data_IF_835520963539
#
_entry.id   IF_835520963539
#
_cell.length_a   1.000
_cell.length_b   1.000
_cell.length_c   1.000
_cell.angle_alpha   90.00
_cell.angle_beta   90.00
_cell.angle_gamma   90.00
#
_symmetry.space_group_name_H-M   'P 1'
#
loop_
_entity.id
_entity.type
_entity.pdbx_description
1 polymer ?
#
# COMPACT_ATOMS: atom_id res chain seq x y z
N UNK A 1 -1.30 -9.32 -18.93
CA UNK A 1 -0.13 -10.33 -19.26
C UNK A 1 -0.39 -10.06 -20.69
N UNK A 2 1.81 -9.77 -21.14
CA UNK A 2 1.90 -9.15 -22.90
C UNK A 2 2.62 -11.04 -23.14
N UNK A 3 2.91 -11.73 -22.22
CA UNK A 3 2.90 -12.72 -22.31
C UNK A 3 1.85 -14.11 -22.81
N UNK A 4 0.56 -13.60 -22.75
CA UNK A 4 -0.40 -14.82 -22.84
C UNK A 4 -1.34 -13.89 -24.26
N UNK A 5 -0.58 -13.06 -24.80
CA UNK A 5 -1.25 -12.24 -25.92
C UNK A 5 -0.62 -13.21 -27.15
N UNK A 6 -1.07 -13.79 -28.10
CA UNK A 6 -1.18 -14.38 -28.98
C UNK A 6 0.14 -13.40 -30.01
N UNK A 7 -0.05 -12.04 -30.27
CA UNK A 7 0.33 -11.13 -31.24
C UNK A 7 1.38 -10.05 -30.44
N UNK A 8 1.88 -10.73 -28.91
CA UNK A 8 3.07 -10.28 -28.45
C UNK A 8 4.50 -10.74 -28.96
N UNK A 9 5.06 -10.01 -29.78
CA UNK A 9 6.63 -9.80 -29.95
C UNK A 9 7.59 -9.96 -29.13
N UNK A 10 6.99 -9.68 -27.75
CA UNK A 10 8.14 -9.66 -26.74
C UNK A 10 7.26 -10.63 -25.73
N UNK A 11 8.35 -11.55 -25.18
CA UNK A 11 8.01 -12.37 -23.61
C UNK A 11 8.71 -11.58 -22.57
N UNK A 12 8.57 -11.28 -20.88
CA UNK A 12 9.20 -10.58 -20.11
C UNK A 12 9.22 -12.14 -19.06
N UNK A 13 10.52 -11.99 -18.88
CA UNK A 13 11.01 -12.92 -17.89
C UNK A 13 11.21 -12.57 -16.53
N UNK A 14 10.11 -12.36 -15.80
CA UNK A 14 9.94 -11.72 -14.37
C UNK A 14 10.60 -12.06 -13.09
N UNK A 15 11.48 -11.99 -12.53
CA UNK A 15 11.89 -12.21 -11.11
C UNK A 15 11.36 -11.58 -10.16
N UNK A 16 10.76 -11.56 -9.43
CA UNK A 16 10.12 -10.64 -7.76
C UNK A 16 10.84 -11.27 -6.40
N UNK A 17 11.76 -10.40 -6.35
CA UNK A 17 12.50 -10.01 -4.95
C UNK A 17 11.53 -9.35 -4.10
N UNK A 18 11.37 -10.02 -2.74
CA UNK A 18 10.58 -9.18 -1.63
C UNK A 18 11.46 -10.25 -0.11
N UNK A 19 12.03 -9.31 0.64
CA UNK A 19 12.17 -9.60 1.80
C UNK A 19 11.35 -9.95 2.70
N UNK A 20 10.41 -10.24 2.37
CA UNK A 20 9.13 -10.66 3.72
C UNK A 20 8.51 -12.13 3.01
N UNK A 21 7.85 -12.87 4.01
CA UNK A 21 7.20 -13.87 3.36
C UNK A 21 5.80 -13.29 2.44
N UNK A 22 5.33 -14.39 1.72
CA UNK A 22 4.51 -14.34 0.62
C UNK A 22 3.09 -13.96 1.50
N UNK A 23 2.73 -12.92 1.14
CA UNK A 23 1.34 -12.43 2.19
C UNK A 23 0.02 -13.34 1.57
N UNK A 24 -0.16 -13.54 0.30
CA UNK A 24 -0.76 -14.17 -0.20
C UNK A 24 -1.00 -16.16 0.17
N UNK A 25 0.07 -16.62 1.19
CA UNK A 25 -0.59 -17.48 2.01
C UNK A 25 -0.89 -17.97 3.50
N UNK A 26 -1.41 -16.67 3.69
CA UNK A 26 -2.02 -16.35 4.93
C UNK A 26 -3.21 -15.82 4.98
N UNK A 27 -4.08 -16.35 5.81
CA UNK A 27 -5.38 -16.14 6.11
C UNK A 27 -5.81 -14.57 6.73
N UNK A 28 -6.93 -13.82 6.47
CA UNK A 28 -7.65 -12.88 6.97
C UNK A 28 -6.80 -12.78 8.50
N UNK A 29 -6.85 -13.87 9.49
CA UNK A 29 -7.07 -13.93 10.49
C UNK A 29 -5.90 -14.16 11.17
N UNK A 30 -4.85 -14.98 10.46
CA UNK A 30 -3.28 -15.14 10.25
C UNK A 30 -2.44 -13.66 10.73
N UNK A 31 -2.68 -12.99 9.59
CA UNK A 31 -2.73 -11.34 8.65
C UNK A 31 -2.92 -10.37 10.03
N UNK A 32 -4.03 -10.57 11.01
CA UNK A 32 -4.74 -9.88 11.51
C UNK A 32 -3.99 -9.75 12.82
N UNK A 33 -3.79 -11.07 13.39
CA UNK A 33 -2.98 -11.68 14.60
C UNK A 33 -1.70 -11.44 14.63
N UNK A 34 -0.57 -11.88 13.76
CA UNK A 34 0.66 -12.01 13.03
C UNK A 34 1.61 -10.67 12.89
N UNK A 35 0.56 -9.79 11.57
CA UNK A 35 1.10 -8.79 11.20
C UNK A 35 0.26 -7.59 11.78
N UNK A 36 1.55 -6.38 11.63
CA UNK A 36 0.87 -4.79 12.19
C UNK A 36 0.04 -4.64 11.07
N UNK A 37 -1.30 -4.46 11.22
CA UNK A 37 -2.39 -3.25 10.75
C UNK A 37 -1.88 -2.25 10.62
N UNK A 38 -2.40 -1.94 9.12
CA UNK A 38 -2.08 -0.47 8.67
C UNK A 38 -3.28 0.26 7.93
N UNK A 39 -4.02 1.32 8.17
CA UNK A 39 -5.04 1.57 7.34
C UNK A 39 -4.39 2.23 6.12
N UNK A 40 -5.07 2.22 5.07
CA UNK A 40 -4.85 3.08 4.10
C UNK A 40 -5.90 3.25 2.94
N UNK A 41 -6.12 4.94 2.97
CA UNK A 41 -7.19 5.26 1.71
C UNK A 41 -6.49 4.96 1.16
N UNK A 42 -7.25 4.42 0.33
CA UNK A 42 -7.06 3.66 -1.15
C UNK A 42 -8.55 4.55 -2.09
N UNK A 43 -7.65 5.77 -2.73
CA UNK A 43 -8.70 6.83 -3.73
C UNK A 43 -8.73 6.54 -5.37
N UNK A 44 -9.19 7.26 -5.70
CA UNK A 44 -9.81 7.00 -7.31
C UNK A 44 -8.87 6.28 -8.31
N UNK A 45 -7.04 7.00 -7.69
CA UNK A 45 -6.16 6.46 -8.99
C UNK A 45 -5.51 5.56 -8.70
N UNK A 46 -5.53 5.01 -7.29
CA UNK A 46 -4.98 3.67 -6.65
C UNK A 46 -6.05 2.27 -7.11
N UNK A 47 -7.60 2.92 -7.14
CA UNK A 47 -8.15 2.34 -8.10
C UNK A 47 -8.25 2.10 -9.25
N UNK A 48 -8.51 2.98 -9.81
CA UNK A 48 -8.03 2.64 -11.02
C UNK A 48 -7.24 1.81 -12.07
N UNK A 49 -5.78 2.48 -11.24
CA UNK A 49 -4.85 1.26 -11.80
C UNK A 49 -4.95 -0.03 -11.25
N UNK A 50 -5.34 -0.60 -10.14
CA UNK A 50 -6.50 -1.56 -9.78
C UNK A 50 -7.70 -2.26 -10.59
N UNK A 51 -8.11 -1.77 -10.92
CA UNK A 51 -9.40 -2.03 -12.26
C UNK A 51 -8.57 -1.89 -13.97
N UNK A 52 -7.73 -1.95 -14.24
CA UNK A 52 -6.70 -1.89 -15.13
C UNK A 52 -6.29 -3.24 -14.86
N UNK A 53 -6.38 -3.74 -14.05
CA UNK A 53 -5.89 -5.51 -14.05
C UNK A 53 -7.15 -6.68 -13.88
N UNK A 54 -7.43 -6.86 -15.18
CA UNK A 54 -8.66 -8.06 -15.56
C UNK A 54 -9.07 -8.99 -14.12
N UNK A 55 -10.13 -9.29 -13.56
CA UNK A 55 -10.36 -9.54 -12.50
C UNK A 55 -9.80 -9.48 -11.08
N UNK A 56 -8.49 -7.89 -11.23
CA UNK A 56 -7.59 -8.09 -9.73
C UNK A 56 -8.79 -7.85 -8.88
N UNK A 57 -10.16 -6.30 -9.52
CA UNK A 57 -10.72 -5.44 -8.69
C UNK A 57 -12.15 -6.75 -7.62
N UNK A 58 -12.77 -6.87 -8.84
CA UNK A 58 -13.46 -8.12 -8.88
C UNK A 58 -13.66 -8.84 -7.74
N UNK A 59 -12.83 -9.62 -8.00
CA UNK A 59 -12.39 -10.89 -7.26
C UNK A 59 -11.26 -11.03 -5.98
N UNK A 60 -10.87 -9.81 -5.86
CA UNK A 60 -9.92 -9.90 -4.88
C UNK A 60 -9.72 -8.72 -3.91
N UNK A 61 -9.98 -7.78 -4.41
CA UNK A 61 -10.35 -6.39 -3.54
C UNK A 61 -11.16 -5.40 -3.05
N UNK A 62 -12.28 -5.68 -4.17
CA UNK A 62 -13.86 -5.08 -4.03
C UNK A 62 -14.39 -5.79 -2.43
N UNK A 63 -14.22 -6.25 -1.44
CA UNK A 63 -14.50 -6.88 -0.05
C UNK A 63 -13.28 -6.36 1.06
N UNK A 64 -12.24 -5.96 0.47
CA UNK A 64 -11.19 -5.51 1.55
C UNK A 64 -11.07 -4.89 2.56
N UNK A 65 -12.24 -4.06 2.34
CA UNK A 65 -12.09 -2.15 2.93
C UNK A 65 -13.88 -1.91 3.20
N UNK A 66 -13.54 -0.73 3.90
CA UNK A 66 -15.12 -0.04 4.34
C UNK A 66 -14.65 1.03 3.36
N UNK A 67 -16.19 1.38 2.24
CA UNK A 67 -16.37 2.13 1.79
C UNK A 67 -16.86 3.43 2.38
N UNK A 68 -15.86 4.50 2.13
CA UNK A 68 -16.02 6.27 2.70
C UNK A 68 -17.20 6.33 1.90
N UNK A 69 -18.25 7.24 2.79
CA UNK A 69 -19.14 7.45 2.46
C UNK A 69 -19.54 8.77 3.05
N UNK A 70 -18.72 9.18 4.28
CA UNK A 70 -18.81 10.31 4.69
C UNK A 70 -17.67 11.00 5.29
N UNK A 71 -16.96 11.99 5.62
CA UNK A 71 -15.70 13.20 6.41
C UNK A 71 -16.44 13.89 7.61
N UNK A 72 -15.66 13.62 8.50
CA UNK A 72 -15.99 14.10 9.76
C UNK A 72 -14.90 14.35 10.21
N UNK A 73 -14.81 15.89 11.28
CA UNK A 73 -14.09 17.23 11.49
C UNK A 73 -14.36 17.04 12.50
N UNK A 74 -13.76 16.77 13.88
CA UNK A 74 -14.13 17.13 15.40
C UNK A 74 -13.07 18.19 16.05
N UNK A 75 -14.00 19.03 15.95
CA UNK A 75 -12.92 20.13 16.76
C UNK A 75 -13.84 19.81 18.55
N UNK A 76 -13.01 18.60 19.48
CA UNK A 76 -13.08 18.82 21.08
C UNK A 76 -14.66 18.18 20.84
N UNK A 77 -16.11 19.07 21.51
CA UNK A 77 -16.86 18.12 21.61
C UNK A 77 -18.17 18.49 19.77
N UNK A 78 -17.42 19.23 19.40
CA UNK A 78 -18.56 19.32 18.08
C UNK A 78 -17.79 18.47 17.02
N UNK A 79 -18.68 18.43 15.82
CA UNK A 79 -18.35 17.49 15.28
C UNK A 79 -18.68 18.30 13.73
N UNK A 80 -18.08 18.13 12.24
CA UNK A 80 -19.16 18.99 11.30
C UNK A 80 -18.63 17.55 10.06
N UNK A 81 -19.81 17.10 9.63
CA UNK A 81 -19.92 15.87 8.49
C UNK A 81 -20.05 16.77 6.98
N UNK A 82 -19.78 16.14 6.10
CA UNK A 82 -20.05 16.77 5.13
C UNK A 82 -19.97 14.79 4.74
N UNK A 83 -21.08 14.61 3.16
CA UNK A 83 -21.61 13.39 2.93
C UNK A 83 -21.10 13.69 1.24
N UNK A 84 -20.77 12.45 1.02
CA UNK A 84 -21.06 12.11 -0.60
C UNK A 84 -22.02 12.65 -1.64
N UNK A 85 -23.20 12.48 -0.58
CA UNK A 85 -23.90 12.94 -1.75
C UNK A 85 -24.60 14.30 -1.49
N UNK A 86 -23.58 15.08 -0.70
CA UNK A 86 -23.92 16.88 -0.65
C UNK A 86 -23.32 17.59 -1.43
N UNK A 87 -22.61 16.34 -2.37
CA UNK A 87 -21.40 17.67 -3.29
C UNK A 87 -21.95 17.32 -4.91
N UNK A 88 -22.09 18.37 -5.43
CA UNK A 88 -23.28 18.32 -6.30
C UNK A 88 -22.20 18.13 -7.76
N UNK A 89 -22.46 16.69 -8.38
CA UNK A 89 -20.95 16.12 -8.75
C UNK A 89 -21.36 16.66 -10.29
N UNK A 90 -22.36 16.49 -11.18
CA UNK A 90 -22.56 17.08 -11.50
C UNK A 90 -22.54 18.48 -12.20
N UNK A 91 -22.56 19.40 -11.03
CA UNK A 91 -21.99 20.80 -11.51
C UNK A 91 -20.66 21.20 -11.92
N UNK A 92 -19.91 19.89 -10.94
CA UNK A 92 -18.58 19.69 -11.16
C UNK A 92 -18.12 19.50 -12.31
N UNK A 93 -19.01 18.67 -13.21
CA UNK A 93 -18.02 17.94 -14.31
C UNK A 93 -17.79 16.67 -14.56
N UNK A 94 -17.92 15.89 -13.28
CA UNK A 94 -18.07 14.66 -12.80
C UNK A 94 -18.62 13.46 -13.14
N UNK A 95 -18.39 12.31 -13.87
CA UNK A 95 -19.34 11.85 -14.90
C UNK A 95 -19.48 10.14 -13.58
N UNK A 96 -18.53 10.40 -12.92
CA UNK A 96 -18.77 9.20 -11.74
C UNK A 96 -18.38 9.65 -10.60
N UNK A 97 -19.23 9.18 -9.63
CA UNK A 97 -18.88 8.98 -8.06
C UNK A 97 -17.67 8.85 -7.60
N UNK A 98 -16.39 9.43 -7.07
CA UNK A 98 -15.27 8.85 -6.54
C UNK A 98 -15.45 7.83 -5.90
N UNK A 99 -14.69 6.64 -5.63
CA UNK A 99 -15.07 5.61 -5.00
C UNK A 99 -13.77 5.76 -3.82
N UNK A 100 -13.90 6.01 -2.79
CA UNK A 100 -13.15 6.02 -1.80
C UNK A 100 -12.99 5.08 -0.63
N UNK A 101 -11.77 3.84 -0.57
CA UNK A 101 -12.06 3.02 0.19
C UNK A 101 -11.14 2.95 1.63
N UNK A 102 -11.34 2.45 2.63
CA UNK A 102 -10.31 2.44 3.36
C UNK A 102 -10.50 0.82 4.09
N UNK A 103 -8.67 0.10 3.94
CA UNK A 103 -8.34 -0.75 3.59
C UNK A 103 -7.19 -1.44 4.64
N UNK A 104 -6.83 -2.10 4.96
CA UNK A 104 -5.82 -2.63 5.75
C UNK A 104 -5.11 -3.17 4.71
N UNK A 105 -3.53 -2.22 4.87
CA UNK A 105 -2.70 -2.64 3.67
C UNK A 105 -2.34 -4.30 3.88
N UNK A 106 -2.41 -4.85 4.72
CA UNK A 106 -1.62 -6.65 4.89
C UNK A 106 -2.76 -7.25 3.64
N UNK A 107 -4.14 -6.94 3.80
CA UNK A 107 -5.08 -7.66 2.90
C UNK A 107 -5.12 -6.82 1.57
N UNK A 108 -4.37 -5.70 1.11
CA UNK A 108 -4.16 -5.41 -0.30
C UNK A 108 -3.27 -5.79 -0.51
N UNK A 109 -2.20 -6.58 -0.09
CA UNK A 109 -1.11 -7.30 -0.65
C UNK A 109 -0.89 -8.69 -0.51
N UNK A 110 -1.80 -9.11 0.73
CA UNK A 110 -2.09 -10.83 0.33
C UNK A 110 -3.03 -10.66 -1.07
N UNK A 111 -4.24 -10.16 -0.99
CA UNK A 111 -4.72 -10.11 -2.33
C UNK A 111 -4.29 -9.67 -3.87
N UNK A 112 -2.96 -8.64 -3.88
CA UNK A 112 -2.14 -8.70 -4.94
C UNK A 112 -1.38 -10.32 -5.24
N UNK A 113 -0.68 -10.57 -3.82
CA UNK A 113 -0.02 -11.86 -4.26
C UNK A 113 -0.37 -12.72 -4.36
N UNK A 114 -1.98 -13.26 -3.81
CA UNK A 114 -2.47 -14.39 -4.35
C UNK A 114 -2.92 -14.06 -5.93
N UNK A 115 -3.80 -13.17 -6.21
CA UNK A 115 -3.46 -12.41 -7.73
C UNK A 115 -2.68 -13.00 -8.56
N UNK A 116 -1.29 -12.73 -8.21
CA UNK A 116 -0.06 -13.18 -8.72
C UNK A 116 0.12 -14.26 -8.78
N UNK A 117 -0.24 -14.84 -7.66
CA UNK A 117 0.14 -16.59 -7.53
C UNK A 117 -0.73 -17.57 -8.39
N UNK A 118 -2.22 -16.91 -8.15
CA UNK A 118 -3.18 -17.96 -9.09
C UNK A 118 -2.84 -18.01 -10.49
N UNK A 119 -2.43 -16.53 -10.54
CA UNK A 119 -2.47 -16.31 -12.86
C UNK A 119 -1.22 -16.29 -13.14
N UNK A 120 0.36 -16.96 -11.97
CA UNK A 120 1.10 -17.14 -13.15
C UNK A 120 1.98 -18.38 -11.83
N UNK A 121 1.41 -18.94 -10.92
CA UNK A 121 2.49 -20.27 -10.12
C UNK A 121 2.80 -21.21 -10.87
N UNK A 122 2.07 -21.38 -12.41
CA UNK A 122 2.69 -22.27 -13.19
C UNK A 122 2.99 -21.97 -14.64
N UNK A 123 3.82 -20.23 -14.71
CA UNK A 123 4.56 -19.60 -15.56
C UNK A 123 5.39 -19.65 -15.62
N UNK A 124 6.20 -20.36 -16.42
CA UNK A 124 7.82 -20.38 -16.62
C UNK A 124 8.64 -19.06 -16.56
N UNK A 125 7.40 -18.00 -17.08
CA UNK A 125 8.38 -17.09 -17.01
C UNK A 125 8.59 -16.01 -15.81
N UNK A 126 7.87 -16.81 -14.84
CA UNK A 126 7.66 -15.68 -13.59
C UNK A 126 8.41 -16.52 -12.28
N UNK A 127 9.25 -15.76 -11.22
CA UNK A 127 10.24 -16.52 -10.32
C UNK A 127 9.71 -15.55 -9.25
N UNK A 128 9.24 -15.90 -8.45
CA UNK A 128 9.10 -15.41 -6.63
C UNK A 128 9.89 -15.98 -6.07
N UNK A 129 10.69 -15.18 -5.43
CA UNK A 129 11.72 -15.05 -4.55
C UNK A 129 11.52 -13.96 -3.07
N UNK A 130 10.54 -15.09 -2.57
CA UNK A 130 10.20 -14.29 -1.02
C UNK A 130 10.88 -15.00 -0.35
N UNK A 131 11.17 -13.97 1.01
CA UNK A 131 12.37 -13.62 2.03
C UNK A 131 13.89 -13.93 1.20
N UNK A 132 13.47 -12.88 0.92
CA UNK A 132 14.79 -12.70 -0.65
C UNK A 132 15.51 -11.10 -0.31
N UNK A 133 16.21 -10.33 0.06
CA UNK A 133 16.31 -9.20 0.48
C UNK A 133 17.38 -8.75 -0.45
N UNK A 134 17.18 -7.39 -1.59
CA UNK A 134 18.01 -6.83 -2.62
C UNK A 134 19.20 -6.34 -1.57
N UNK A 135 20.56 -6.52 -1.64
CA UNK A 135 21.50 -6.41 -0.88
C UNK A 135 22.07 -4.97 -1.72
N UNK A 136 22.02 -5.04 -3.13
CA UNK A 136 23.14 -4.26 -3.71
C UNK A 136 22.93 -4.22 -5.05
N UNK A 137 23.03 -3.36 -5.90
CA UNK A 137 22.66 -3.16 -7.47
C UNK A 137 24.33 -3.24 -8.11
N UNK A 138 24.47 -4.27 -8.53
CA UNK A 138 25.92 -4.08 -9.72
C UNK A 138 25.42 -3.39 -11.06
N UNK A 139 25.78 -2.55 -11.56
CA UNK A 139 25.17 -1.66 -12.61
C UNK A 139 25.99 -2.12 -13.97
N UNK A 140 27.20 -2.39 -13.41
CA UNK A 140 28.08 -2.88 -14.33
C UNK A 140 27.85 -4.19 -14.95
N UNK A 141 27.83 -5.06 -13.91
CA UNK A 141 27.29 -6.49 -14.85
C UNK A 141 25.67 -6.22 -14.79
N UNK A 142 25.05 -5.53 -14.23
CA UNK A 142 23.23 -5.82 -14.63
C UNK A 142 23.10 -6.72 -14.00
N UNK A 143 23.72 -6.94 -12.89
CA UNK A 143 23.18 -8.08 -11.15
C UNK A 143 22.50 -7.45 -10.25
N UNK A 144 21.76 -7.90 -9.26
CA UNK A 144 21.91 -7.49 -8.25
C UNK A 144 21.89 -8.51 -7.33
N UNK A 145 23.23 -7.97 -6.28
CA UNK A 145 23.13 -8.94 -4.72
C UNK A 145 21.90 -9.07 -4.30
N UNK A 146 21.41 -10.74 -3.75
CA UNK A 146 20.20 -10.67 -3.25
C UNK A 146 20.60 -11.49 -2.03
N UNK A 147 20.07 -11.40 -0.51
CA UNK A 147 20.48 -12.49 0.65
C UNK A 147 19.10 -13.14 0.75
N UNK A 148 19.03 -14.71 1.43
CA UNK A 148 18.14 -14.83 1.82
C UNK A 148 18.15 -14.80 2.76
N UNK A 149 16.84 -14.79 3.49
CA UNK A 149 16.77 -13.91 5.11
C UNK A 149 17.24 -15.53 5.88
N UNK A 150 16.69 -16.33 5.98
CA UNK A 150 17.19 -17.75 6.63
C UNK A 150 18.04 -18.16 6.51
N UNK A 151 18.89 -18.08 5.49
CA UNK A 151 20.24 -19.39 4.83
C UNK A 151 20.97 -17.82 5.27
N UNK A 152 20.90 -16.80 5.23
CA UNK A 152 21.50 -15.42 4.91
C UNK A 152 22.96 -16.24 4.01
N UNK A 153 22.62 -17.01 2.80
CA UNK A 153 23.11 -17.19 1.88
C UNK A 153 22.66 -16.22 0.61
N UNK A 154 24.26 -15.22 -0.05
CA UNK A 154 23.95 -14.59 -0.85
C UNK A 154 24.65 -15.26 -2.83
N UNK A 155 23.52 -14.27 -3.32
CA UNK A 155 23.99 -14.94 -5.01
C UNK A 155 23.55 -13.33 -5.42
N UNK A 156 23.91 -13.58 -7.28
CA UNK A 156 23.74 -12.31 -8.04
C UNK A 156 22.55 -13.19 -8.60
N UNK A 157 21.70 -11.94 -8.89
CA UNK A 157 20.56 -12.40 -9.87
C UNK A 157 21.15 -11.21 -11.46
N UNK A 158 21.07 -11.67 -12.61
CA UNK A 158 21.00 -11.12 -13.98
C UNK A 158 19.73 -10.04 -14.00
N UNK A 159 19.54 -8.89 -14.45
CA UNK A 159 18.47 -8.52 -15.28
C UNK A 159 18.71 -7.68 -16.29
N UNK A 160 18.04 -7.62 -17.51
CA UNK A 160 17.70 -6.37 -18.56
C UNK A 160 17.25 -5.69 -17.64
N UNK A 161 15.97 -5.82 -17.30
CA UNK A 161 15.08 -4.31 -16.53
C UNK A 161 15.16 -4.58 -15.24
N UNK A 162 15.58 -3.51 -14.29
CA UNK A 162 15.29 -3.31 -12.54
C UNK A 162 14.31 -1.98 -12.77
N UNK A 163 13.50 -3.09 -11.68
CA UNK A 163 12.13 -1.90 -11.49
C UNK A 163 12.23 -1.77 -9.87
N UNK A 164 12.25 -0.46 -9.42
CA UNK A 164 12.61 -0.38 -7.80
C UNK A 164 11.33 0.11 -7.47
N UNK A 165 11.17 -1.17 -7.06
CA UNK A 165 9.57 -1.14 -5.76
C UNK A 165 9.82 -1.52 -4.46
N UNK A 166 11.07 -1.19 -4.09
CA UNK A 166 11.85 -1.40 -2.79
C UNK A 166 11.25 -0.25 -1.79
N UNK A 167 10.71 0.05 -1.99
CA UNK A 167 10.10 1.15 -0.93
C UNK A 167 10.82 2.01 -0.40
N UNK A 168 10.52 3.12 0.90
CA UNK A 168 11.11 4.24 1.72
C UNK A 168 12.47 3.63 1.37
N UNK A 169 13.30 2.68 1.87
CA UNK A 169 14.45 2.67 1.47
C UNK A 169 14.82 1.98 0.81
N UNK A 170 14.79 2.04 -0.56
CA UNK A 170 15.24 1.81 -1.87
C UNK A 170 16.25 1.24 -1.96
N UNK A 171 16.95 0.39 -2.32
CA UNK A 171 18.33 0.10 -2.41
C UNK A 171 18.84 0.03 -3.91
N UNK A 172 17.59 0.33 -4.61
CA UNK A 172 17.53 0.81 -6.27
C UNK A 172 17.87 2.18 -6.49
N UNK A 173 17.23 2.73 -5.90
CA UNK A 173 17.13 4.71 -5.59
C UNK A 173 18.73 4.54 -5.79
N UNK A 174 18.96 3.99 -4.15
CA UNK A 174 20.40 4.82 -3.53
C UNK A 174 21.24 4.38 -4.86
N UNK A 175 21.38 3.15 -5.38
CA UNK A 175 22.27 2.63 -6.55
C UNK A 175 21.92 3.87 -7.70
N UNK A 176 21.11 4.12 -8.09
CA UNK A 176 20.37 5.03 -8.80
C UNK A 176 21.45 6.90 -8.78
N UNK A 177 21.01 6.99 -7.37
CA UNK A 177 21.46 8.49 -6.64
C UNK A 177 22.97 8.53 -7.17
N UNK A 178 23.67 7.38 -6.48
CA UNK A 178 25.26 7.46 -6.64
C UNK A 178 25.91 7.12 -7.94
N UNK A 179 25.20 6.90 -8.63
CA UNK A 179 25.73 6.64 -10.17
C UNK A 179 25.65 7.62 -11.13
N UNK A 180 24.66 8.46 -11.27
CA UNK A 180 24.09 9.91 -11.89
C UNK A 180 24.34 11.06 -11.27
N UNK A 181 25.29 11.53 -11.40
CA UNK A 181 25.40 12.79 -11.09
C UNK A 181 24.79 14.54 -11.03
N UNK A 182 23.56 13.75 -12.29
CA UNK A 182 22.75 14.98 -12.26
C UNK A 182 21.45 14.39 -12.20
N UNK A 183 21.28 13.34 -11.24
CA UNK A 183 20.19 13.14 -10.71
C UNK A 183 20.33 13.22 -8.63
N UNK A 184 19.35 14.51 -8.63
CA UNK A 184 18.89 14.49 -7.21
C UNK A 184 18.21 13.88 -6.37
N UNK A 185 18.81 13.50 -5.02
CA UNK A 185 17.04 13.20 -4.13
C UNK A 185 17.67 14.11 -2.83
N UNK A 186 16.11 14.54 -2.59
CA UNK A 186 16.35 14.91 -1.23
C UNK A 186 15.67 14.30 -0.08
N UNK A 187 15.98 13.91 0.95
CA UNK A 187 15.20 13.60 2.15
C UNK A 187 14.48 14.20 3.05
N UNK A 188 13.44 14.75 3.29
CA UNK A 188 12.86 15.41 4.18
C UNK A 188 12.25 14.71 4.66
N UNK A 189 12.53 14.79 6.58
CA UNK A 189 11.38 14.06 7.04
C UNK A 189 9.85 15.00 7.50
N UNK A 190 8.65 14.72 6.38
CA UNK A 190 7.84 15.60 6.72
C UNK A 190 7.17 15.45 7.52
N UNK A 191 6.49 14.71 8.77
CA UNK A 191 5.44 15.02 9.70
C UNK A 191 5.62 14.14 10.89
N UNK A 192 5.35 14.71 12.40
CA UNK A 192 4.98 13.85 13.14
C UNK A 192 5.53 12.32 13.43
N UNK A 193 5.63 12.04 14.72
CA UNK A 193 5.59 10.80 15.20
C UNK A 193 4.42 10.29 15.32
N UNK A 194 3.60 9.20 15.03
CA UNK A 194 2.43 8.70 14.69
C UNK A 194 2.53 7.32 15.11
N UNK A 195 1.32 7.36 16.09
CA UNK A 195 0.62 6.15 16.61
C UNK A 195 -0.52 5.76 16.13
N UNK A 196 -1.03 4.63 15.36
CA UNK A 196 -2.28 4.11 15.47
C UNK A 196 -2.80 3.30 16.88
N UNK A 197 -3.94 3.35 17.17
CA UNK A 197 -4.52 2.21 17.84
C UNK A 197 -5.79 1.63 17.24
N UNK A 198 -6.17 0.42 17.50
CA UNK A 198 -7.27 0.01 16.99
C UNK A 198 -8.28 -0.35 17.86
N UNK A 199 -9.53 0.25 17.98
CA UNK A 199 -10.43 0.71 18.77
C UNK A 199 -12.08 0.05 18.31
N UNK A 200 -12.67 -0.65 19.16
CA UNK A 200 -13.90 -0.65 19.18
C UNK A 200 -14.96 0.39 18.63
N UNK A 201 -15.52 0.69 17.39
CA UNK A 201 -16.23 1.93 17.07
C UNK A 201 -17.12 2.85 18.20
N UNK A 202 -16.53 3.71 18.41
CA UNK A 202 -17.24 4.41 19.83
C UNK A 202 -18.66 4.96 19.47
N UNK A 203 -19.64 4.83 20.05
CA UNK A 203 -20.72 5.19 19.97
C UNK A 203 -21.03 6.67 19.86
N UNK A 204 -21.94 6.56 18.28
CA UNK A 204 -21.74 8.22 17.22
C UNK A 204 -20.86 8.35 16.61
N UNK A 205 -19.64 7.96 16.55
CA UNK A 205 -19.28 7.38 15.76
C UNK A 205 -19.30 6.44 14.27
N UNK A 206 -19.17 7.06 13.23
CA UNK A 206 -20.01 6.11 11.85
C UNK A 206 -19.16 5.33 11.59
N UNK A 207 -19.37 4.28 11.15
CA UNK A 207 -18.65 3.05 10.69
C UNK A 207 -18.32 3.01 9.01
N UNK A 208 -18.50 4.20 8.31
CA UNK A 208 -18.02 4.74 7.05
C UNK A 208 -17.88 5.57 6.88
N UNK A 209 -16.82 6.63 7.90
CA UNK A 209 -16.65 7.61 8.23
C UNK A 209 -15.43 7.96 7.89
N UNK A 210 -14.13 8.47 7.30
CA UNK A 210 -12.94 9.27 7.46
C UNK A 210 -13.39 10.34 8.24
N UNK A 211 -12.39 10.66 9.47
CA UNK A 211 -12.40 11.66 10.35
C UNK A 211 -11.07 12.11 10.62
N UNK A 212 -11.25 13.55 10.64
CA UNK A 212 -9.72 14.30 10.97
C UNK A 212 -10.22 14.75 12.74
N UNK A 213 -8.98 14.74 13.57
CA UNK A 213 -9.27 15.31 14.77
C UNK A 213 -8.13 16.57 15.43
N UNK A 214 -8.59 17.46 14.84
CA UNK A 214 -7.44 18.52 14.90
C UNK A 214 -7.35 19.17 16.46
N UNK A 215 -5.80 19.11 16.66
CA UNK A 215 -5.54 19.50 18.20
C UNK A 215 -6.62 18.98 19.09
N UNK A 216 -6.57 17.33 18.86
CA UNK A 216 -6.93 16.16 20.10
C UNK A 216 -6.18 16.68 21.21
N UNK A 217 -5.45 16.63 21.13
CA UNK A 217 -4.54 16.61 22.62
C UNK A 217 -3.54 18.23 22.20
N UNK A 218 -3.05 19.09 22.93
CA UNK A 218 -2.11 19.91 22.74
C UNK A 218 -0.98 19.92 21.53
N UNK A 219 -0.76 19.97 20.67
CA UNK A 219 0.49 19.97 19.68
C UNK A 219 0.03 18.37 18.99
N UNK A 220 -0.73 17.46 19.39
CA UNK A 220 -1.30 16.53 18.35
C UNK A 220 -2.24 16.51 17.74
N UNK A 221 -2.13 16.37 16.58
CA UNK A 221 -3.49 15.78 15.03
C UNK A 221 -3.56 14.50 15.19
N UNK A 222 -4.61 13.85 15.11
CA UNK A 222 -5.49 12.39 14.54
C UNK A 222 -6.21 12.68 13.38
N UNK A 223 -6.21 10.93 13.16
CA UNK A 223 -6.88 10.66 11.77
C UNK A 223 -7.88 9.66 12.47
N UNK A 224 -8.74 9.11 12.11
CA UNK A 224 -10.16 8.13 11.97
C UNK A 224 -10.36 7.90 10.74
N UNK A 225 -10.16 6.34 11.09
CA UNK A 225 -10.38 5.53 9.48
C UNK A 225 -10.93 4.65 9.83
N UNK A 226 -11.92 4.18 9.73
CA UNK A 226 -12.62 2.59 9.75
C UNK A 226 -12.26 1.62 9.28
N UNK A 227 -12.54 0.21 9.94
CA UNK A 227 -12.12 -1.12 9.79
C UNK A 227 -13.18 -2.10 9.52
N UNK A 228 -12.67 -2.79 8.94
CA UNK A 228 -13.60 -4.09 8.92
C UNK A 228 -13.83 -4.43 10.61
N UNK A 229 -14.58 -5.40 10.74
CA UNK A 229 -15.61 -6.16 12.05
C UNK A 229 -15.76 -4.92 12.88
N UNK A 230 -15.76 -3.69 12.42
CA UNK A 230 -16.75 -2.84 13.65
C UNK A 230 -15.84 -2.01 14.08
N UNK A 231 -14.52 -2.17 14.14
CA UNK A 231 -13.39 -1.66 14.41
C UNK A 231 -12.92 0.14 14.07
N UNK A 232 -12.35 0.95 14.49
CA UNK A 232 -11.59 2.19 13.97
C UNK A 232 -10.46 2.34 14.58
N UNK A 233 -9.40 2.39 13.12
CA UNK A 233 -8.43 2.45 13.10
C UNK A 233 -8.08 4.18 13.56
N UNK A 234 -7.68 4.95 14.95
CA UNK A 234 -7.18 6.42 15.44
C UNK A 234 -5.65 6.39 15.37
N UNK A 235 -5.21 6.96 14.51
CA UNK A 235 -3.69 7.38 14.53
C UNK A 235 -3.57 8.70 14.84
N UNK A 236 -2.63 8.97 15.90
CA UNK A 236 -2.23 10.14 16.63
C UNK A 236 -0.83 10.61 16.28
N UNK A 237 -0.49 11.69 15.77
CA UNK A 237 0.96 12.54 15.30
C UNK A 237 0.69 13.80 16.41
N UNK A 238 2.81 13.97 16.68
CA UNK A 238 2.80 14.79 17.54
C UNK A 238 3.99 15.14 16.65
N UNK A 239 4.43 16.81 16.66
CA UNK A 239 5.84 16.83 16.26
C UNK A 239 7.05 16.67 16.52
N UNK A 240 8.29 16.03 16.35
CA UNK A 240 8.93 15.48 17.43
C UNK A 240 10.05 16.87 18.25
N UNK A 241 9.56 18.09 18.04
CA UNK A 241 10.16 19.21 18.46
C UNK A 241 9.82 20.24 19.62
N UNK A 242 8.47 19.22 20.10
CA UNK A 242 7.20 20.02 20.98
C UNK A 242 7.51 18.70 22.41
N UNK A 243 8.44 18.13 23.05
CA UNK A 243 8.59 17.74 24.26
C UNK A 243 9.76 17.93 24.58
#
# INVERSE_FOLDING_TARGET
>A
NKNKQSNSGVTYEVTLVDGREDYGSFTKEELTKNHRSWMLALADHGMDAIKTVPNLYEKYIKGEGVKIEQFDIYFGSKKMTTRNDDVNLEAMGVTHTPEAFVVDRNFVVAALARFVRENHANDEFYTPMYRTKCMYVDYENKSVLVRNIETEEEFYVPYDLLVGSDGVRSTVREAFVKRHSNFSCDYTDIFQEFKPVHVQIPKGVSSCAMGLLPDIFPYCQGICLPETGGLVNIGIGTTRNHF
#
